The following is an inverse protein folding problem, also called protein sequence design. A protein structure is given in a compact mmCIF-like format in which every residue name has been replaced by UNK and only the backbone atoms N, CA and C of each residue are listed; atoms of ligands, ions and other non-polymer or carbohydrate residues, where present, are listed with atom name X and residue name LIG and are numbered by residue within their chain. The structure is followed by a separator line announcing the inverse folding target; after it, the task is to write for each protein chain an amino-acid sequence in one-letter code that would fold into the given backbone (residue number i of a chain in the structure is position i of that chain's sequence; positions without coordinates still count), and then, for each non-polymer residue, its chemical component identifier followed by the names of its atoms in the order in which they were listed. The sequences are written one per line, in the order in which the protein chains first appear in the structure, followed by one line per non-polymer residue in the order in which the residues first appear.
data_IF_502946825832
#
_entry.id   IF_502946825832
#
_cell.length_a   1.000
_cell.length_b   1.000
_cell.length_c   1.000
_cell.angle_alpha   90.00
_cell.angle_beta   90.00
_cell.angle_gamma   90.00
#
_symmetry.space_group_name_H-M   'P 1'
#
loop_
_entity.id
_entity.type
_entity.pdbx_description
1 polymer ?
#
# COMPACT_ATOMS: atom_id res chain seq x y z
N UNK A 1 -8.24 16.75 -10.35
CA UNK A 1 -8.52 15.61 -10.83
C UNK A 1 -10.24 15.65 -9.67
N UNK A 2 -11.32 15.74 -10.26
CA UNK A 2 -12.77 15.84 -9.46
C UNK A 2 -12.94 14.31 -9.69
N UNK A 3 -12.99 13.71 -10.22
CA UNK A 3 -13.57 11.93 -10.31
C UNK A 3 -12.78 11.22 -11.26
N UNK A 4 -12.63 9.95 -11.23
CA UNK A 4 -11.83 8.54 -11.72
C UNK A 4 -12.85 7.59 -11.32
N UNK A 5 -12.74 7.23 -12.54
CA UNK A 5 -13.52 5.93 -12.70
C UNK A 5 -12.54 4.74 -12.63
N UNK A 6 -12.86 3.62 -12.45
CA UNK A 6 -12.01 2.73 -12.07
C UNK A 6 -11.65 2.65 -13.90
N UNK A 7 -10.11 1.44 -14.05
CA UNK A 7 -9.29 1.01 -14.99
C UNK A 7 -9.74 1.99 -16.04
N UNK A 8 -9.60 3.64 -16.02
CA UNK A 8 -10.00 4.31 -17.10
C UNK A 8 -8.53 4.95 -17.63
N UNK A 9 -8.39 5.76 -18.53
CA UNK A 9 -7.51 6.29 -18.58
C UNK A 9 -6.56 7.51 -17.76
N UNK A 10 -7.67 8.20 -17.26
CA UNK A 10 -7.40 9.11 -16.04
C UNK A 10 -6.70 8.18 -14.78
N UNK A 11 -7.24 7.25 -14.45
CA UNK A 11 -6.88 6.51 -13.41
C UNK A 11 -5.32 6.55 -13.65
N UNK A 12 -4.51 6.45 -14.50
CA UNK A 12 -2.98 6.44 -14.83
C UNK A 12 -2.21 7.10 -14.36
N UNK A 13 -2.87 8.81 -14.53
CA UNK A 13 -2.77 9.94 -14.00
C UNK A 13 -2.08 9.42 -11.92
N UNK A 14 -2.75 9.03 -11.31
CA UNK A 14 -2.68 8.36 -9.92
C UNK A 14 -1.38 7.40 -9.99
N UNK A 15 -1.81 6.93 -11.11
CA UNK A 15 -0.28 5.36 -11.19
C UNK A 15 0.99 6.60 -11.33
N UNK A 16 1.09 7.94 -12.01
CA UNK A 16 2.28 8.66 -12.17
C UNK A 16 2.48 9.27 -10.67
N UNK A 17 1.44 10.31 -10.35
CA UNK A 17 1.42 10.32 -9.03
C UNK A 17 2.43 9.31 -8.06
N UNK A 18 2.00 8.24 -8.13
CA UNK A 18 3.15 7.11 -6.90
C UNK A 18 4.18 6.70 -7.48
N UNK A 19 4.48 6.65 -8.80
CA UNK A 19 5.43 6.81 -9.58
C UNK A 19 6.57 7.78 -8.82
N UNK A 20 6.48 9.04 -9.00
CA UNK A 20 7.14 10.38 -8.68
C UNK A 20 7.24 10.25 -7.46
N UNK A 21 6.17 9.66 -6.19
CA UNK A 21 6.08 10.01 -5.09
C UNK A 21 7.57 8.46 -4.79
N UNK A 22 7.15 7.10 -5.30
CA UNK A 22 8.18 6.28 -4.64
C UNK A 22 9.30 6.76 -5.34
N UNK A 23 10.08 7.56 -6.37
CA UNK A 23 11.13 7.73 -6.84
C UNK A 23 11.97 8.63 -6.12
N UNK A 24 11.16 9.58 -5.27
CA UNK A 24 11.80 10.16 -3.94
C UNK A 24 11.51 9.29 -2.77
N UNK A 25 10.45 9.17 -2.09
CA UNK A 25 10.32 8.18 -0.95
C UNK A 25 11.62 6.48 -1.02
N UNK A 26 11.63 5.84 -2.11
CA UNK A 26 12.46 5.19 -2.29
C UNK A 26 13.78 5.29 -2.13
N UNK A 27 14.24 6.42 -3.20
CA UNK A 27 15.27 6.80 -3.44
C UNK A 27 16.06 7.36 -2.49
N UNK A 28 15.33 8.18 -1.92
CA UNK A 28 15.64 8.40 0.11
C UNK A 28 16.03 7.47 0.83
N UNK A 29 15.34 6.35 0.60
CA UNK A 29 14.96 5.45 2.28
C UNK A 29 16.58 4.81 1.68
N UNK A 30 16.46 4.19 -0.01
CA UNK A 30 17.87 3.21 -0.44
C UNK A 30 19.12 3.87 -0.58
N UNK A 31 19.19 5.17 -0.02
CA UNK A 31 20.32 6.71 -0.69
C UNK A 31 20.90 6.72 1.37
N UNK A 32 19.86 6.26 1.93
CA UNK A 32 19.70 6.79 3.61
C UNK A 32 21.36 6.92 4.35
N UNK A 33 22.10 5.62 3.73
CA UNK A 33 23.41 5.61 4.56
C UNK A 33 24.53 6.48 4.19
N UNK A 34 24.66 6.83 2.77
CA UNK A 34 24.93 8.25 2.17
C UNK A 34 24.96 9.35 3.33
N UNK A 35 23.80 9.52 3.46
CA UNK A 35 23.00 10.69 4.33
C UNK A 35 23.45 10.41 5.71
N UNK A 36 23.40 9.20 6.33
CA UNK A 36 23.93 8.85 7.65
C UNK A 36 25.29 8.84 7.45
N UNK A 37 26.61 8.65 6.95
CA UNK A 37 27.83 9.23 6.63
C UNK A 37 28.05 10.25 6.70
N UNK A 38 27.66 11.19 5.84
CA UNK A 38 27.45 12.85 6.03
C UNK A 38 27.25 13.44 7.18
N UNK A 39 26.67 12.99 7.39
CA UNK A 39 25.99 13.44 9.19
C UNK A 39 26.80 13.02 10.44
N UNK A 40 27.14 11.91 10.03
CA UNK A 40 28.70 11.40 10.92
C UNK A 40 29.39 11.80 11.32
N UNK A 41 29.97 12.96 9.87
CA UNK A 41 31.08 13.24 10.26
C UNK A 41 30.84 14.60 10.22
N UNK A 42 29.56 15.53 10.68
CA UNK A 42 29.04 16.24 11.40
C UNK A 42 28.89 16.32 12.69
N UNK A 43 28.51 15.40 13.30
CA UNK A 43 28.74 15.52 14.75
C UNK A 43 29.74 14.48 15.10
N UNK A 44 30.46 13.97 14.72
CA UNK A 44 31.70 13.17 15.09
C UNK A 44 31.16 12.19 16.16
N UNK A 45 29.83 11.63 16.00
CA UNK A 45 29.42 10.37 16.70
C UNK A 45 29.61 8.98 16.32
N UNK A 46 29.29 8.36 17.23
CA UNK A 46 29.30 6.78 16.73
C UNK A 46 28.07 6.18 15.95
N UNK A 47 27.78 5.24 15.15
CA UNK A 47 26.61 5.32 13.83
C UNK A 47 25.90 4.61 14.63
N UNK A 48 25.72 3.83 15.91
CA UNK A 48 24.51 3.36 16.35
C UNK A 48 23.18 4.53 16.37
N UNK A 49 23.46 5.80 16.82
CA UNK A 49 22.48 6.88 17.28
C UNK A 49 21.93 7.00 15.64
N UNK A 50 22.68 6.96 14.98
CA UNK A 50 22.08 7.50 13.46
C UNK A 50 21.32 6.42 12.36
N UNK A 51 22.02 5.01 12.69
CA UNK A 51 21.33 3.62 12.67
C UNK A 51 19.64 3.60 13.28
N UNK A 52 19.85 3.99 14.49
CA UNK A 52 18.88 4.07 15.23
C UNK A 52 17.49 5.03 14.73
N UNK A 53 18.25 5.97 13.70
CA UNK A 53 17.20 7.08 13.28
C UNK A 53 16.26 6.43 12.06
N UNK A 54 17.46 5.82 11.30
CA UNK A 54 16.44 4.79 9.85
C UNK A 54 16.13 3.79 10.28
N UNK A 55 16.16 3.41 11.52
CA UNK A 55 14.71 1.93 11.82
C UNK A 55 14.32 2.74 12.66
N UNK A 56 13.74 4.06 12.98
CA UNK A 56 12.76 4.74 13.44
C UNK A 56 11.82 4.85 12.48
N UNK A 57 12.44 5.44 10.83
CA UNK A 57 11.70 5.99 9.94
C UNK A 57 10.51 4.67 9.42
N UNK A 58 11.31 3.33 9.44
CA UNK A 58 10.54 2.45 8.80
C UNK A 58 9.52 1.92 9.81
N UNK A 59 10.03 1.84 11.00
CA UNK A 59 9.20 1.36 12.02
C UNK A 59 7.83 2.33 12.31
N UNK A 60 7.90 3.68 12.07
CA UNK A 60 6.59 4.46 12.55
C UNK A 60 6.09 4.64 11.12
N UNK A 61 6.71 4.47 9.99
CA UNK A 61 5.77 3.75 8.40
C UNK A 61 5.08 2.99 9.11
N UNK A 62 5.68 1.78 9.18
CA UNK A 62 4.38 0.96 9.54
C UNK A 62 3.68 0.47 10.26
N UNK A 63 4.17 1.66 11.66
CA UNK A 63 3.28 1.11 12.99
C UNK A 63 1.83 2.42 12.62
N UNK A 64 2.53 3.28 11.87
CA UNK A 64 0.99 4.66 11.74
C UNK A 64 0.38 4.02 10.54
N UNK A 65 0.61 3.23 9.90
CA UNK A 65 -0.29 2.65 8.63
C UNK A 65 -1.50 3.13 9.02
N UNK A 66 -2.08 1.78 9.73
CA UNK A 66 -3.62 1.81 10.30
C UNK A 66 -4.24 3.11 10.44
N UNK A 67 -3.29 3.80 11.12
CA UNK A 67 -3.93 5.48 12.45
C UNK A 67 -3.99 6.37 10.98
N UNK A 68 -2.86 5.98 9.42
CA UNK A 68 -3.25 7.04 8.23
C UNK A 68 -3.95 6.03 7.67
N UNK A 69 -4.79 4.87 7.22
CA UNK A 69 -5.98 4.67 6.79
C UNK A 69 -6.72 5.23 7.23
N UNK A 70 -7.04 5.09 8.52
CA UNK A 70 -8.26 5.70 9.10
C UNK A 70 -8.52 7.73 8.83
N UNK A 71 -7.40 7.92 9.24
CA UNK A 71 -7.08 9.22 8.92
C UNK A 71 -7.65 9.50 7.53
N UNK A 72 -7.75 8.88 6.48
CA UNK A 72 -7.70 9.00 4.99
C UNK A 72 -8.84 8.40 4.48
N UNK A 73 -9.87 7.54 5.54
CA UNK A 73 -10.94 7.66 5.23
C UNK A 73 -11.74 8.53 5.37
N UNK A 74 -11.53 9.39 7.18
CA UNK A 74 -12.25 10.62 7.11
C UNK A 74 -11.98 12.11 6.25
N UNK A 75 -10.69 11.98 5.97
CA UNK A 75 -10.41 13.46 5.63
C UNK A 75 -9.96 12.90 3.81
N UNK A 76 -10.10 12.39 3.13
CA UNK A 76 -10.07 12.15 1.97
C UNK A 76 -8.39 11.36 1.52
N UNK A 77 -7.64 11.28 0.78
CA UNK A 77 -6.63 10.78 0.54
C UNK A 77 -5.70 12.33 -0.06
N UNK A 78 -5.61 13.33 -0.75
CA UNK A 78 -5.08 14.25 -0.82
C UNK A 78 -4.63 15.04 0.56
N UNK A 79 -5.62 15.54 1.16
CA UNK A 79 -4.84 16.54 2.58
C UNK A 79 -4.17 15.63 2.98
N UNK A 80 -4.01 14.21 3.18
CA UNK A 80 -2.94 13.01 4.23
C UNK A 80 -1.24 13.49 3.65
N UNK A 81 -1.43 13.39 2.30
CA UNK A 81 -0.49 12.96 1.31
C UNK A 81 0.11 14.69 1.16
N UNK A 82 -0.63 15.47 1.10
CA UNK A 82 -0.57 16.94 1.68
C UNK A 82 0.31 17.14 2.59
N UNK A 83 -0.30 16.91 4.01
CA UNK A 83 0.52 16.95 5.15
C UNK A 83 1.49 16.26 5.48
N UNK A 84 1.99 14.85 4.60
CA UNK A 84 3.22 14.15 4.75
C UNK A 84 3.93 15.00 3.89
N UNK A 85 3.48 15.31 2.61
CA UNK A 85 4.80 16.21 1.76
C UNK A 85 5.32 17.27 2.56
N UNK A 86 4.37 18.02 3.06
CA UNK A 86 5.09 19.22 3.97
C UNK A 86 5.66 18.29 5.17
N UNK A 87 5.44 18.07 5.94
CA UNK A 87 5.93 17.16 7.06
C UNK A 87 7.62 16.57 6.61
N UNK A 88 7.66 15.69 5.40
CA UNK A 88 8.75 15.60 4.58
C UNK A 88 9.82 16.54 4.70
N UNK A 89 9.65 17.45 3.63
CA UNK A 89 9.82 19.12 3.92
C UNK A 89 10.48 19.66 5.00
N UNK A 90 9.67 19.33 6.23
CA UNK A 90 9.72 20.20 7.22
C UNK A 90 10.93 19.54 8.49
N UNK A 91 10.89 18.23 8.32
CA UNK A 91 11.38 17.14 9.14
C UNK A 91 12.79 17.33 8.58
N UNK A 92 13.33 17.38 7.13
CA UNK A 92 14.37 17.66 6.35
C UNK A 92 15.25 18.72 7.04
N UNK A 93 13.96 19.67 6.43
CA UNK A 93 14.68 21.20 6.67
C UNK A 93 15.21 21.54 8.41
N UNK A 94 14.80 20.88 9.18
CA UNK A 94 14.75 20.86 10.56
C UNK A 94 16.34 19.93 11.03
N UNK A 95 16.31 18.61 10.49
CA UNK A 95 17.75 18.04 10.33
C UNK A 95 18.77 18.55 9.15
N UNK A 96 18.53 19.03 8.70
CA UNK A 96 19.50 20.27 7.81
C UNK A 96 19.83 21.15 8.73
N UNK A 97 19.37 22.33 9.37
CA UNK A 97 19.83 23.01 10.87
C UNK A 97 19.99 22.28 11.85
N UNK A 98 19.70 21.27 12.32
CA UNK A 98 20.21 20.84 13.78
C UNK A 98 21.24 21.21 14.48
N UNK A 99 21.46 21.42 15.48
CA UNK A 99 22.70 21.93 16.11
C UNK A 99 23.29 20.85 16.67
N UNK A 100 22.19 19.62 17.17
CA UNK A 100 22.64 18.72 18.37
C UNK A 100 22.08 17.23 17.15
N UNK A 101 22.73 16.05 17.67
CA UNK A 101 22.50 14.58 17.32
C UNK A 101 21.12 14.29 17.62
N UNK A 102 20.50 14.54 18.96
CA UNK A 102 18.64 14.21 19.63
C UNK A 102 18.20 15.03 18.72
N UNK A 103 18.13 16.43 18.06
CA UNK A 103 17.19 16.99 17.31
C UNK A 103 17.25 16.23 15.82
N UNK A 104 18.37 16.29 15.17
CA UNK A 104 18.68 15.05 14.04
C UNK A 104 17.55 14.00 13.98
N UNK A 105 17.50 12.96 14.91
CA UNK A 105 17.53 11.51 15.34
C UNK A 105 15.92 11.62 15.12
N UNK A 106 15.13 12.93 16.18
CA UNK A 106 13.46 12.95 15.71
C UNK A 106 13.22 13.43 14.44
N UNK A 107 14.29 14.48 14.13
CA UNK A 107 13.68 14.57 12.60
C UNK A 107 13.48 13.96 11.73
N UNK A 108 14.40 13.33 11.64
CA UNK A 108 14.68 12.15 10.71
C UNK A 108 13.81 10.74 10.97
N UNK A 109 14.00 10.63 12.12
CA UNK A 109 13.22 9.29 12.22
C UNK A 109 11.89 9.63 12.60
N UNK A 110 11.30 10.02 13.06
CA UNK A 110 9.80 10.46 13.89
C UNK A 110 9.54 11.27 12.76
N UNK A 111 9.76 12.68 12.20
CA UNK A 111 9.69 13.41 11.39
C UNK A 111 8.87 12.99 9.79
N UNK A 112 10.15 12.15 9.65
CA UNK A 112 10.38 11.16 7.91
C UNK A 112 9.42 10.18 8.38
N UNK A 113 9.64 9.30 9.45
CA UNK A 113 9.15 8.51 8.99
C UNK A 113 7.20 8.63 9.25
N UNK A 114 6.89 9.35 10.17
CA UNK A 114 5.13 9.29 9.98
C UNK A 114 4.49 10.39 8.73
N UNK A 115 5.75 10.84 7.88
CA UNK A 115 5.55 11.86 6.48
C UNK A 115 5.88 10.28 5.27
N UNK A 116 6.40 9.38 5.68
CA UNK A 116 6.14 8.35 4.66
C UNK A 116 5.31 7.32 4.71
N UNK A 117 4.81 7.10 6.29
CA UNK A 117 3.45 6.72 6.48
C UNK A 117 2.20 7.41 5.66
N UNK A 118 2.07 9.00 5.76
CA UNK A 118 1.29 9.04 5.49
C UNK A 118 1.10 9.23 3.69
N UNK A 119 1.87 9.26 2.97
CA UNK A 119 2.79 9.06 2.00
C UNK A 119 2.25 8.04 1.06
N UNK A 120 2.93 6.79 1.26
CA UNK A 120 3.73 5.35 0.68
C UNK A 120 1.92 5.02 0.82
N UNK A 121 1.56 4.34 2.41
CA UNK A 121 0.18 4.10 2.09
C UNK A 121 -1.00 4.25 1.53
N UNK A 122 -1.10 6.08 1.48
CA UNK A 122 -1.91 6.28 0.88
C UNK A 122 -2.39 6.00 -0.53
N UNK A 123 -1.11 6.12 -1.07
CA UNK A 123 -0.64 6.10 -2.51
C UNK A 123 -1.35 4.71 -3.05
N UNK A 124 -0.45 3.42 -2.42
CA UNK A 124 -0.80 2.07 -2.35
C UNK A 124 -2.50 2.02 -2.09
N UNK A 125 -3.08 2.50 -1.40
CA UNK A 125 -4.69 2.61 -0.94
C UNK A 125 -5.34 3.14 -2.28
N UNK A 126 -5.26 4.45 -2.96
CA UNK A 126 -5.76 4.72 -3.87
C UNK A 126 -5.37 4.12 -5.14
N UNK A 127 -4.30 3.41 -5.47
CA UNK A 127 -4.05 2.97 -6.50
C UNK A 127 -4.88 1.16 -6.70
N UNK A 128 -5.33 1.22 -5.30
CA UNK A 128 -5.65 -0.60 -5.11
C UNK A 128 -7.36 -0.16 -5.38
N UNK A 129 -7.74 1.24 -5.17
CA UNK A 129 -8.97 1.46 -5.36
C UNK A 129 -9.09 1.93 -6.84
N UNK A 130 -8.29 2.73 -7.85
CA UNK A 130 -8.24 2.92 -9.17
C UNK A 130 -8.37 2.02 -9.99
N UNK A 131 -7.61 0.61 -9.96
CA UNK A 131 -7.53 -0.78 -10.71
C UNK A 131 -8.52 -1.84 -10.28
N UNK A 132 -8.90 -2.43 -10.72
CA UNK A 132 -9.47 -4.01 -11.02
C UNK A 132 -8.57 -5.04 -11.65
N UNK A 133 -8.70 -4.91 -13.13
CA UNK A 133 -8.24 -5.13 -13.89
C UNK A 133 -6.73 -5.16 -14.19
N UNK A 134 -6.14 -4.53 -14.23
CA UNK A 134 -4.58 -3.84 -14.51
C UNK A 134 -4.44 -3.54 -13.23
N UNK A 135 -4.48 -4.40 -11.65
CA UNK A 135 -4.00 -3.67 -10.45
C UNK A 135 -2.74 -4.41 -10.11
N UNK A 136 -2.40 -5.43 -10.46
CA UNK A 136 -0.80 -5.87 -10.85
C UNK A 136 0.40 -4.56 -11.03
N UNK A 137 -0.37 -4.36 -12.38
CA UNK A 137 0.64 -3.13 -13.26
C UNK A 137 0.85 -2.38 -13.01
N UNK A 138 -0.24 -1.73 -12.36
CA UNK A 138 -0.22 -0.28 -12.14
C UNK A 138 0.41 -0.50 -10.41
N UNK A 139 0.16 -1.10 -10.00
CA UNK A 139 0.91 -1.06 -8.60
C UNK A 139 2.72 -1.31 -8.95
N UNK A 140 2.44 -2.40 -10.04
CA UNK A 140 4.12 -3.36 -10.73
C UNK A 140 4.77 -1.53 -10.71
N UNK A 141 4.17 -0.54 -11.64
CA UNK A 141 4.71 0.59 -12.51
C UNK A 141 4.71 2.08 -11.55
N UNK A 142 3.51 2.19 -10.38
CA UNK A 142 4.03 3.27 -9.58
C UNK A 142 4.71 2.91 -8.45
N UNK A 143 5.42 1.81 -8.06
CA UNK A 143 6.31 1.02 -7.17
C UNK A 143 7.86 0.69 -7.53
N UNK A 144 7.93 0.62 -8.91
CA UNK A 144 9.05 1.34 -10.55
C UNK A 144 9.64 2.12 -9.92
N UNK A 145 8.59 3.08 -9.63
CA UNK A 145 9.51 4.63 -9.33
C UNK A 145 10.86 4.39 -7.71
N UNK A 146 10.84 3.60 -7.00
CA UNK A 146 11.94 3.03 -6.03
C UNK A 146 12.97 2.99 -7.00
N UNK A 147 12.85 1.94 -7.82
CA UNK A 147 14.13 1.54 -8.88
C UNK A 147 14.93 2.41 -8.86
N UNK A 148 13.67 3.92 -9.60
CA UNK A 148 14.79 4.19 -10.52
C UNK A 148 15.15 5.56 -9.64
N UNK A 149 14.84 5.96 -8.40
CA UNK A 149 15.40 6.52 -7.28
C UNK A 149 16.29 6.39 -6.89
N UNK A 150 16.65 4.76 -6.81
CA UNK A 150 17.91 4.18 -6.44
C UNK A 150 18.91 4.15 -7.20
N UNK A 151 19.01 3.84 -8.71
CA UNK A 151 19.64 5.05 -9.46
C UNK A 151 20.32 6.22 -9.32
N UNK A 152 19.36 7.13 -9.20
CA UNK A 152 19.31 8.57 -9.36
C UNK A 152 20.17 9.18 -7.81
N UNK A 153 19.47 8.69 -7.08
CA UNK A 153 19.66 9.39 -5.83
C UNK A 153 20.86 9.47 -4.85
N UNK A 154 21.82 8.26 -4.93
CA UNK A 154 23.03 8.05 -4.34
C UNK A 154 24.22 9.15 -5.05
N UNK A 155 23.84 9.20 -6.58
CA UNK A 155 24.88 9.84 -6.87
C UNK A 155 24.31 11.35 -6.88
N UNK A 156 23.17 11.82 -6.83
CA UNK A 156 22.64 13.00 -6.65
C UNK A 156 23.14 13.65 -4.99
N UNK A 157 23.11 12.49 -4.07
CA UNK A 157 23.45 12.83 -2.56
C UNK A 157 24.89 13.09 -2.65
N UNK A 158 25.93 12.00 -3.02
CA UNK A 158 27.06 12.11 -2.87
C UNK A 158 27.80 13.70 -3.63
N UNK A 159 27.48 14.07 -4.77
CA UNK A 159 27.27 15.13 -5.51
C UNK A 159 27.25 16.77 -4.73
N UNK A 160 26.06 16.53 -3.98
CA UNK A 160 25.07 17.15 -2.80
C UNK A 160 26.10 17.60 -1.63
N UNK A 161 26.06 16.50 -1.08
CA UNK A 161 27.25 16.29 0.50
C UNK A 161 28.86 17.13 -0.33
N UNK A 162 29.22 16.42 -1.41
CA UNK A 162 30.78 17.00 -1.83
C UNK A 162 30.36 18.86 -1.93
N UNK A 163 30.00 19.01 -2.97
CA UNK A 163 29.73 20.45 -3.35
C UNK A 163 29.25 21.55 -2.26
N UNK A 164 28.10 20.70 -1.35
CA UNK A 164 27.39 22.03 -0.71
C UNK A 164 27.56 21.41 1.31
N UNK A 165 27.97 20.40 1.03
CA UNK A 165 28.25 19.46 2.39
C UNK A 165 27.05 19.02 3.46
N UNK A 166 26.82 18.17 4.13
CA UNK A 166 25.94 17.26 4.73
C UNK A 166 24.78 18.45 4.49
N UNK A 167 24.80 19.61 5.54
CA UNK A 167 23.88 20.70 5.47
C UNK A 167 23.45 21.17 4.50
N UNK A 168 23.87 21.90 3.77
CA UNK A 168 23.35 22.44 2.34
C UNK A 168 22.87 21.33 1.70
N UNK A 169 23.44 20.09 1.46
CA UNK A 169 22.84 19.37 0.65
C UNK A 169 21.49 18.57 1.09
N UNK A 170 21.12 18.51 3.01
CA UNK A 170 20.35 18.54 3.60
C UNK A 170 18.84 19.26 3.09
N UNK A 171 18.99 20.62 3.34
CA UNK A 171 18.60 21.58 2.26
C UNK A 171 17.57 21.61 0.96
N UNK A 172 18.96 21.09 -0.07
CA UNK A 172 18.29 20.75 -1.13
C UNK A 172 17.69 19.65 -1.01
N UNK A 173 17.95 18.46 -0.70
CA UNK A 173 17.19 17.37 -0.18
C UNK A 173 15.45 17.52 0.15
N UNK A 174 15.27 18.46 1.17
CA UNK A 174 14.31 19.20 1.61
C UNK A 174 13.47 19.55 0.62
N UNK A 175 14.08 20.39 -0.40
CA UNK A 175 13.51 21.04 -1.19
C UNK A 175 12.57 20.09 -2.36
N UNK A 176 13.73 18.97 -2.62
CA UNK A 176 12.80 17.95 -3.84
C UNK A 176 11.52 16.81 -2.77
N UNK A 177 11.52 16.99 -1.76
CA UNK A 177 10.65 16.09 -0.66
C UNK A 177 9.44 17.42 -1.13
N UNK A 178 9.48 18.46 -1.03
CA UNK A 178 8.39 19.53 -1.55
C UNK A 178 7.73 18.93 -2.64
N UNK A 179 8.56 18.26 -3.54
CA UNK A 179 7.98 17.80 -5.04
C UNK A 179 7.01 16.47 -4.78
N UNK A 180 6.72 16.04 -3.68
CA UNK A 180 6.14 14.95 -3.09
C UNK A 180 4.39 15.63 -3.26
N UNK A 181 3.86 17.26 -3.40
CA UNK A 181 2.99 18.07 -3.55
C UNK A 181 2.30 17.77 -4.54
N UNK A 182 3.04 16.94 -5.88
CA UNK A 182 2.63 16.61 -7.42
C UNK A 182 1.89 15.41 -7.37
N UNK A 183 2.48 14.89 -6.17
CA UNK A 183 1.31 13.47 -6.26
C UNK A 183 0.28 13.67 -5.36
N UNK A 184 -0.03 14.55 -4.41
CA UNK A 184 -0.96 15.00 -4.29
C UNK A 184 -2.13 15.61 -5.17
N UNK A 185 -1.59 16.26 -5.71
CA UNK A 185 -2.04 17.09 -7.12
C UNK A 185 -3.21 15.91 -7.95
N UNK A 186 -2.00 15.06 -8.12
CA UNK A 186 -2.45 14.23 -9.39
C UNK A 186 -3.22 12.44 -8.70
N UNK A 187 -3.38 12.77 -7.53
CA UNK A 187 -4.11 11.63 -6.60
C UNK A 187 -5.60 12.04 -7.06
N UNK A 188 -6.83 10.95 -7.23
CA UNK A 188 -8.49 11.47 -7.43
C UNK A 188 -8.91 12.30 -6.30
N UNK A 189 -10.04 13.19 -6.17
CA UNK A 189 -11.18 13.60 -4.87
C UNK A 189 -12.07 12.43 -4.77
N UNK A 190 -12.54 12.05 -6.34
CA UNK A 190 -13.56 10.45 -5.67
C UNK A 190 -13.12 9.77 -6.88
N UNK A 191 -13.56 8.45 -6.36
CA UNK A 191 -12.92 7.29 -7.30
C UNK A 191 -15.20 6.60 -7.31
N UNK A 192 -14.97 6.48 -8.72
CA UNK A 192 -16.41 5.92 -9.64
C UNK A 192 -16.02 4.81 -9.70
N UNK A 193 -16.98 3.10 -9.28
CA UNK A 193 -16.68 2.46 -9.78
C UNK A 193 -17.94 2.16 -10.68
N UNK A 194 -17.74 1.90 -11.82
CA UNK A 194 -18.44 1.85 -12.73
C UNK A 194 -19.60 0.26 -12.86
N UNK A 195 -19.01 -0.39 -12.17
CA UNK A 195 -19.18 -2.05 -11.92
C UNK A 195 -19.89 -2.49 -10.59
N UNK A 196 -19.92 -1.18 -9.82
CA UNK A 196 -20.75 -1.51 -8.19
C UNK A 196 -21.87 -1.75 -8.03
N UNK A 197 -22.43 -2.94 -7.75
CA UNK A 197 -24.15 -2.80 -7.21
C UNK A 197 -24.92 -2.09 -7.23
N UNK A 198 -25.54 -1.19 -8.12
CA UNK A 198 -26.43 -0.37 -7.85
C UNK A 198 -27.52 -0.73 -6.69
N UNK A 199 -27.15 -0.28 -5.60
CA UNK A 199 -28.09 0.05 -3.86
C UNK A 199 -29.43 0.69 -4.86
N UNK A 200 -30.39 -0.24 -5.00
CA UNK A 200 -31.66 0.20 -5.00
C UNK A 200 -31.71 1.81 -4.12
N UNK A 201 -32.03 2.97 -4.68
CA UNK A 201 -32.38 4.37 -4.01
C UNK A 201 -33.45 3.45 -3.60
N UNK A 202 -33.45 3.49 -2.00
CA UNK A 202 -35.03 3.97 -0.77
C UNK A 202 -35.19 4.64 -0.95
N UNK A 203 -36.31 4.84 -1.84
CA UNK A 203 -37.07 5.90 -1.92
C UNK A 203 -37.71 6.51 -0.77
N UNK A 204 -37.25 7.66 -0.23
CA UNK A 204 -37.65 8.58 0.93
C UNK A 204 -39.13 8.79 0.80
N UNK A 205 -39.98 8.05 1.40
CA UNK A 205 -41.15 8.43 1.62
C UNK A 205 -41.59 9.61 2.37
N UNK A 206 -41.33 10.36 1.91
CA UNK A 206 -41.27 12.15 3.02
C UNK A 206 -43.01 11.63 3.54
N UNK A 207 -42.81 11.36 5.44
CA UNK A 207 -43.96 10.76 5.95
C UNK A 207 -44.44 12.25 6.23
N UNK A 208 -45.55 12.66 5.55
CA UNK A 208 -46.81 13.72 6.21
C UNK A 208 -47.11 13.24 7.71
N UNK A 209 -46.50 14.83 8.31
CA UNK A 209 -47.14 14.50 10.04
C UNK A 209 -48.45 14.40 10.16
N UNK A 210 -48.66 13.46 11.01
CA UNK A 210 -50.26 13.17 11.66
C UNK A 210 -50.83 13.89 12.16
N UNK A 211 -51.63 15.03 12.05
CA UNK A 211 -52.40 15.55 12.88
C UNK A 211 -53.83 15.16 13.03
N UNK A 212 -54.08 15.11 14.03
CA UNK A 212 -55.55 14.21 14.93
C UNK A 212 -56.94 15.07 14.39
N UNK A 213 -57.82 14.22 13.89
CA UNK A 213 -59.22 14.41 14.86
C UNK A 213 -60.50 13.42 14.04
N UNK A 214 -61.03 12.71 14.77
CA UNK A 214 -62.37 12.06 14.75
C UNK A 214 -62.87 11.06 14.04
N UNK A 215 -63.08 9.94 14.56
CA UNK A 215 -64.40 9.06 14.64
C UNK A 215 -64.96 9.56 13.17
N UNK A 216 -65.75 8.00 12.65
CA UNK A 216 -66.76 7.08 12.76
C UNK A 216 -67.33 6.40 11.80
N UNK A 217 -67.21 4.62 12.02
CA UNK A 217 -68.50 3.93 11.37
C UNK A 217 -68.07 3.43 9.98
N UNK A 218 -68.74 2.82 9.15
CA UNK A 218 -68.93 1.05 9.56
C UNK A 218 -69.15 0.37 8.21
N UNK A 219 -68.29 -1.23 8.50
CA UNK A 219 -69.76 -1.98 7.35
C UNK A 219 -68.72 -1.99 6.09
N UNK A 220 -68.51 -3.44 5.04
CA UNK A 220 -68.91 -4.94 5.49
C UNK A 220 -68.74 -5.10 3.82
N UNK A 221 -68.39 -6.98 4.29
CA UNK A 221 -68.63 -7.68 2.58
C UNK A 221 -68.35 -7.46 1.40
N UNK A 222 -68.86 -8.20 -0.20
CA UNK A 222 -68.55 -9.58 0.28
C UNK A 222 -68.34 -9.49 -1.34
N UNK A 223 -67.08 -11.04 -1.64
CA UNK A 223 -67.35 -11.60 -2.75
C UNK A 223 -67.94 -11.27 -4.28
N UNK A 224 -67.08 -11.55 -5.11
CA UNK A 224 -67.36 -12.86 -6.22
C UNK A 224 -65.59 -13.76 -6.32
N UNK A 225 -65.57 -15.15 -6.33
CA UNK A 225 -65.23 -15.75 -7.19
C UNK A 225 -65.13 -15.76 -8.39
N UNK A 226 -65.02 -16.54 -9.31
CA UNK A 226 -64.47 -17.90 -10.18
C UNK A 226 -63.54 -17.93 -11.23
N UNK A 227 -62.88 -18.94 -11.34
CA UNK A 227 -62.72 -19.89 -12.34
C UNK A 227 -60.97 -20.69 -11.81
N UNK A 228 -60.88 -22.24 -11.73
CA UNK A 228 -60.07 -23.11 -11.78
C UNK A 228 -60.35 -24.10 -12.14
N UNK A 229 -59.54 -24.99 -13.07
CA UNK A 229 -58.99 -26.19 -13.38
C UNK A 229 -58.27 -26.40 -14.17
N UNK A 230 -56.63 -26.40 -14.12
CA UNK A 230 -55.72 -28.15 -14.03
C UNK A 230 -55.67 -28.56 -15.36
N UNK A 231 -54.35 -28.34 -15.20
CA UNK A 231 -53.88 -30.25 -15.40
C UNK A 231 -52.62 -29.63 -15.43
N UNK A 232 -51.69 -30.71 -14.48
CA UNK A 232 -50.24 -31.00 -14.70
C UNK A 232 -49.83 -32.31 -15.39
N UNK A 233 -48.34 -32.48 -15.43
CA UNK A 233 -47.50 -33.94 -16.02
C UNK A 233 -47.39 -33.88 -17.80
N UNK A 234 -46.34 -33.60 -18.25
CA UNK A 234 -45.61 -34.94 -18.45
C UNK A 234 -44.10 -34.25 -18.50
N UNK A 235 -43.09 -35.65 -18.20
CA UNK A 235 -41.71 -35.13 -17.62
C UNK A 235 -40.69 -36.12 -18.91
N UNK A 236 -39.44 -35.62 -18.92
CA UNK A 236 -38.36 -35.98 -19.23
C UNK A 236 -37.78 -36.13 -20.45
N UNK A 237 -36.89 -35.28 -20.91
CA UNK A 237 -35.53 -36.16 -21.53
C UNK A 237 -34.15 -34.87 -21.41
N UNK A 238 -33.53 -34.93 -20.34
CA UNK A 238 -31.68 -35.17 -20.22
C UNK A 238 -31.19 -34.79 -21.85
N UNK A 239 -30.34 -34.07 -21.26
CA UNK A 239 -28.44 -34.54 -21.49
C UNK A 239 -28.15 -34.14 -20.41
N UNK A 240 -27.87 -35.02 -19.42
CA UNK A 240 -26.59 -34.87 -18.63
C UNK A 240 -25.20 -34.42 -19.09
N UNK A 241 -24.48 -34.08 -18.57
CA UNK A 241 -22.69 -34.29 -18.36
C UNK A 241 -22.82 -33.90 -16.97
N UNK A 242 -21.97 -34.63 -15.91
CA UNK A 242 -21.82 -34.75 -14.52
C UNK A 242 -20.19 -34.31 -15.14
N UNK A 243 -19.55 -33.98 -14.04
CA UNK A 243 -18.37 -33.47 -13.54
C UNK A 243 -16.84 -33.87 -14.85
N UNK A 244 -16.21 -32.56 -14.70
CA UNK A 244 -14.65 -33.01 -15.23
C UNK A 244 -14.27 -31.46 -15.09
N UNK A 245 -14.56 -30.30 -14.34
CA UNK A 245 -12.99 -29.39 -14.10
C UNK A 245 -13.19 -28.92 -13.05
N UNK A 246 -13.74 -29.76 -11.99
CA UNK A 246 -12.90 -29.70 -10.35
C UNK A 246 -11.27 -29.52 -10.51
N UNK A 247 -10.76 -28.32 -11.27
CA UNK A 247 -9.94 -28.08 -10.82
C UNK A 247 -9.30 -27.81 -9.13
N UNK A 248 -8.77 -28.70 -8.67
CA UNK A 248 -8.34 -28.54 -7.09
C UNK A 248 -7.84 -27.18 -7.15
N UNK A 249 -8.43 -26.49 -6.45
CA UNK A 249 -8.25 -25.30 -6.52
C UNK A 249 -7.86 -25.33 -4.87
N UNK A 250 -6.62 -25.00 -4.96
CA UNK A 250 -5.79 -25.12 -3.66
C UNK A 250 -6.81 -24.44 -2.11
N UNK A 251 -6.07 -24.89 -0.91
CA UNK A 251 -6.62 -24.00 -0.20
C UNK A 251 -6.47 -22.47 0.26
N UNK A 252 -5.26 -22.39 -0.31
CA UNK A 252 -4.74 -20.85 -0.56
C UNK A 252 -5.25 -20.41 -1.22
N UNK A 253 -5.54 -20.20 -2.76
CA UNK A 253 -6.06 -19.72 -3.91
C UNK A 253 -7.30 -19.41 -3.65
N UNK A 254 -8.45 -20.32 -2.61
CA UNK A 254 -9.50 -20.04 -2.15
C UNK A 254 -9.70 -18.34 -1.24
N UNK A 255 -8.25 -18.62 -0.02
CA UNK A 255 -7.92 -17.74 0.44
C UNK A 255 -8.12 -16.51 0.02
N UNK A 256 -6.90 -16.51 -0.96
CA UNK A 256 -6.98 -15.12 -1.30
C UNK A 256 -7.50 -15.02 -2.73
N UNK A 257 -8.64 -15.15 -2.99
CA UNK A 257 -9.48 -15.25 -3.74
C UNK A 257 -11.04 -14.27 -2.95
N UNK A 258 -11.00 -15.26 -1.71
CA UNK A 258 -11.87 -14.72 -0.58
C UNK A 258 -11.19 -13.32 -0.07
N UNK A 259 -9.93 -13.02 0.20
CA UNK A 259 -8.88 -11.47 0.16
C UNK A 259 -9.63 -10.51 -0.54
N UNK A 260 -9.64 -11.30 -1.82
CA UNK A 260 -9.84 -10.13 -3.46
C UNK A 260 -11.73 -9.73 -2.96
N UNK A 261 -12.28 -11.23 -2.80
CA UNK A 261 -14.09 -10.60 -2.86
C UNK A 261 -14.53 -9.88 -1.59
N UNK A 262 -13.49 -9.86 -0.06
CA UNK A 262 -13.67 -8.96 0.50
C UNK A 262 -13.70 -7.43 0.45
N UNK A 263 -12.12 -7.42 -0.40
CA UNK A 263 -12.02 -5.66 -0.91
C UNK A 263 -13.15 -5.13 -1.93
N UNK A 264 -13.98 -5.49 -2.06
CA UNK A 264 -15.21 -5.62 -3.23
C UNK A 264 -16.68 -5.35 -2.11
N UNK A 265 -16.24 -5.98 -0.79
CA UNK A 265 -17.79 -5.50 -0.41
C UNK A 265 -17.18 -4.66 0.73
N UNK A 266 -15.72 -4.15 0.66
CA UNK A 266 -15.52 -3.35 1.48
C UNK A 266 -15.80 -1.97 0.49
N UNK A 267 -15.45 -1.99 -0.51
CA UNK A 267 -16.00 -0.90 -1.31
C UNK A 267 -17.19 -0.83 -1.54
N UNK A 268 -18.52 -1.65 -1.39
CA UNK A 268 -19.96 -1.76 -0.88
C UNK A 268 -19.90 -0.88 0.01
N UNK A 269 -19.65 -1.27 1.40
CA UNK A 269 -19.58 -0.68 2.68
C UNK A 269 -19.13 1.17 2.50
N UNK A 270 -18.23 0.95 2.16
CA UNK A 270 -17.74 2.28 1.90
C UNK A 270 -18.74 3.04 1.16
N UNK A 271 -19.43 2.61 -0.07
CA UNK A 271 -20.67 3.45 -0.78
C UNK A 271 -22.02 3.82 -0.20
N UNK A 272 -22.17 2.43 1.37
CA UNK A 272 -22.85 3.18 2.32
C UNK A 272 -22.59 3.71 3.92
N UNK A 273 -21.03 4.17 3.55
CA UNK A 273 -20.81 5.25 4.85
C UNK A 273 -20.50 6.31 3.91
N UNK A 274 -20.96 6.26 3.01
CA UNK A 274 -20.78 8.00 2.42
C UNK A 274 -22.22 8.55 2.58
N UNK A 275 -22.96 7.73 2.35
CA UNK A 275 -24.29 8.41 2.69
C UNK A 275 -24.78 8.19 3.86
N UNK A 276 -24.44 7.49 4.86
CA UNK A 276 -24.69 8.26 6.34
C UNK A 276 -23.94 8.57 7.03
N UNK A 277 -22.74 9.33 6.54
CA UNK A 277 -22.02 10.56 6.96
C UNK A 277 -23.11 11.58 6.97
N UNK A 278 -24.28 11.65 6.03
CA UNK A 278 -24.86 13.22 6.20
C UNK A 278 -25.88 13.50 7.03
N UNK A 279 -26.20 12.21 7.93
CA UNK A 279 -27.13 12.10 9.07
C UNK A 279 -26.45 12.45 10.68
N UNK A 280 -26.05 13.22 10.74
CA UNK A 280 -25.41 13.79 12.33
C UNK A 280 -26.02 13.23 13.48
N UNK A 281 -26.23 12.13 13.86
CA UNK A 281 -25.93 11.91 15.02
C UNK A 281 -26.52 10.29 15.82
N UNK A 282 -25.43 10.00 17.09
CA UNK A 282 -25.05 9.07 17.91
C UNK A 282 -23.75 7.92 17.43
N UNK A 283 -22.77 7.77 17.57
CA UNK A 283 -22.30 6.69 17.23
C UNK A 283 -22.14 5.79 18.21
N UNK A 284 -23.16 4.52 18.49
CA UNK A 284 -22.91 2.95 18.66
C UNK A 284 -22.22 2.23 17.88
N UNK A 285 -21.20 1.71 18.16
CA UNK A 285 -20.59 0.75 17.98
C UNK A 285 -21.00 -0.59 17.51
N UNK A 286 -21.77 -0.78 16.34
CA UNK A 286 -22.30 -2.01 16.14
C UNK A 286 -21.42 -2.56 15.33
N UNK A 287 -20.65 -4.34 16.01
CA UNK A 287 -20.23 -5.31 15.81
C UNK A 287 -20.89 -5.86 14.40
N UNK A 288 -20.11 -5.72 13.11
CA UNK A 288 -20.00 -6.27 12.43
C UNK A 288 -19.87 -7.95 12.31
N UNK A 289 -21.38 -8.45 12.46
CA UNK A 289 -20.92 -9.81 12.73
C UNK A 289 -21.10 -10.63 11.56
N UNK A 290 -19.83 -10.96 11.62
CA UNK A 290 -19.20 -12.15 10.28
C UNK A 290 -19.71 -13.23 10.69
N UNK A 291 -20.97 -13.68 9.93
CA UNK A 291 -21.08 -15.12 9.88
C UNK A 291 -21.47 -15.74 8.28
N UNK A 292 -20.86 -15.74 7.61
CA UNK A 292 -21.80 -17.00 6.75
C UNK A 292 -20.54 -17.99 7.19
N UNK A 293 -20.92 -19.51 7.62
CA UNK A 293 -20.66 -20.84 8.13
C UNK A 293 -20.32 -21.40 7.07
N UNK A 294 -18.89 -21.42 6.65
CA UNK A 294 -18.05 -22.50 5.80
C UNK A 294 -16.90 -22.30 5.39
N UNK A 295 -15.83 -22.51 6.30
CA UNK A 295 -15.81 -23.93 7.81
C UNK A 295 -14.84 -23.32 8.59
N UNK A 296 -14.84 -23.76 9.70
CA UNK A 296 -14.29 -23.01 10.96
C UNK A 296 -12.34 -23.45 10.56
N UNK A 297 -12.02 -24.62 9.87
CA UNK A 297 -10.66 -25.03 9.32
C UNK A 297 -10.72 -23.86 7.92
N UNK A 298 -11.52 -23.79 7.27
CA UNK A 298 -10.81 -22.58 5.96
C UNK A 298 -10.76 -21.65 6.99
N UNK A 299 -11.09 -21.01 8.11
CA UNK A 299 -10.46 -19.51 8.91
C UNK A 299 -9.53 -20.12 10.05
N UNK A 300 -9.19 -21.55 10.46
CA UNK A 300 -7.99 -21.32 10.88
C UNK A 300 -6.65 -21.57 9.96
N UNK A 301 -6.82 -21.90 8.71
CA UNK A 301 -6.05 -22.19 7.57
C UNK A 301 -5.73 -20.56 7.23
N UNK A 302 -7.15 -19.76 7.22
CA UNK A 302 -6.61 -18.27 6.56
C UNK A 302 -6.30 -17.42 7.84
N UNK A 303 -6.05 -18.24 9.08
CA UNK A 303 -5.51 -17.26 10.11
C UNK A 303 -4.11 -18.12 10.01
N UNK A 304 -3.58 -19.10 10.02
CA UNK A 304 -2.19 -19.46 10.03
C UNK A 304 -1.59 -19.08 8.68
N UNK A 305 -2.08 -18.90 7.66
CA UNK A 305 -1.65 -18.28 6.30
C UNK A 305 -1.69 -16.96 6.58
N UNK A 306 -2.00 -15.95 7.11
CA UNK A 306 -2.38 -14.53 7.32
C UNK A 306 -0.76 -14.46 8.52
N UNK A 307 -1.00 -15.37 9.18
CA UNK A 307 0.19 -15.51 9.95
C UNK A 307 1.44 -15.42 9.14
N UNK A 308 2.04 -16.42 8.44
CA UNK A 308 3.18 -16.90 7.51
C UNK A 308 3.21 -16.09 6.71
N UNK A 309 2.21 -15.05 5.86
CA UNK A 309 2.51 -13.83 5.43
C UNK A 309 2.68 -12.32 5.75
N UNK A 310 2.12 -12.67 7.15
CA UNK A 310 2.76 -11.38 8.12
C UNK A 310 4.31 -11.82 8.16
N UNK A 311 4.96 -12.66 9.05
CA UNK A 311 5.97 -13.29 8.96
C UNK A 311 7.11 -13.28 7.64
N UNK A 312 6.80 -13.49 6.83
CA UNK A 312 7.27 -13.53 5.03
C UNK A 312 7.81 -11.94 4.91
N UNK A 313 6.29 -11.36 4.74
CA UNK A 313 6.68 -10.31 4.32
C UNK A 313 7.89 -9.49 5.67
N UNK A 314 7.82 -9.68 6.45
CA UNK A 314 8.54 -8.98 7.74
C UNK A 314 9.84 -8.95 7.33
N UNK A 315 10.06 -10.22 7.68
CA UNK A 315 11.47 -10.77 6.92
C UNK A 315 11.64 -10.52 5.20
N UNK A 316 11.30 -10.21 4.53
CA UNK A 316 11.66 -9.39 3.32
C UNK A 316 11.78 -8.02 2.85
N UNK A 317 11.14 -7.45 3.75
CA UNK A 317 11.37 -6.42 4.20
C UNK A 317 12.25 -5.52 5.51
N UNK A 318 12.83 -6.26 6.16
CA UNK A 318 13.86 -6.62 6.84
C UNK A 318 15.55 -6.69 6.03
N UNK A 319 15.15 -7.32 5.17
CA UNK A 319 16.22 -7.98 4.07
C UNK A 319 16.50 -6.72 3.00
N UNK A 320 15.29 -6.05 2.45
CA UNK A 320 15.38 -5.60 1.74
C UNK A 320 15.93 -4.15 2.41
N UNK A 321 15.53 -3.50 3.78
CA UNK A 321 16.11 -2.63 4.16
C UNK A 321 17.68 -2.58 4.44
N UNK A 322 17.96 -3.79 5.39
CA UNK A 322 19.33 -3.70 5.50
C UNK A 322 20.14 -3.85 4.49
N UNK A 323 20.19 -4.55 3.54
CA UNK A 323 20.87 -5.18 1.93
C UNK A 323 21.13 -3.07 1.70
N UNK A 324 19.97 -2.55 1.65
CA UNK A 324 20.35 -1.28 1.35
C UNK A 324 21.13 -0.11 1.94
N UNK A 325 20.66 -0.12 3.18
CA UNK A 325 21.61 0.43 4.55
C UNK A 325 23.03 -0.14 4.56
N UNK A 326 23.39 -1.43 4.23
CA UNK A 326 24.54 -2.06 4.79
C UNK A 326 25.55 -1.93 3.40
N UNK A 327 24.96 -2.16 2.21
CA UNK A 327 25.59 -2.33 0.80
C UNK A 327 26.88 -1.47 0.82
N UNK A 328 26.11 -0.34 0.77
CA UNK A 328 26.57 0.86 0.43
C UNK A 328 28.00 1.04 1.53
N UNK A 329 27.75 0.87 2.69
CA UNK A 329 29.03 0.97 3.74
C UNK A 329 30.18 0.41 3.48
N UNK A 330 29.59 -1.27 3.59
CA UNK A 330 30.55 -2.29 3.04
C UNK A 330 31.32 -2.40 2.10
N UNK A 331 30.33 -1.81 0.87
CA UNK A 331 31.22 -1.47 -0.20
C UNK A 331 32.46 -0.49 0.04
N UNK A 332 32.31 0.72 0.98
CA UNK A 332 33.20 1.39 1.02
C UNK A 332 34.14 0.95 2.07
N UNK A 333 33.75 -0.12 2.80
CA UNK A 333 34.69 -0.56 3.82
C UNK A 333 35.75 -1.53 3.46
N UNK A 334 35.46 -2.03 1.64
CA UNK A 334 35.39 -3.52 0.82
C UNK A 334 37.32 -2.31 -0.03
N UNK A 335 37.49 -0.65 0.26
CA UNK A 335 38.41 -0.01 -0.52
C UNK A 335 37.56 -0.16 -1.45
N UNK A 336 36.53 -0.16 -2.22
CA UNK A 336 35.99 0.03 -3.73
C UNK A 336 36.01 1.47 -3.95
N UNK A 337 36.45 2.22 -5.08
CA UNK A 337 35.67 3.36 -5.67
C UNK A 337 34.56 3.41 -5.69
N UNK A 338 33.98 5.01 -5.34
CA UNK A 338 32.70 5.31 -5.29
C UNK A 338 32.16 5.06 -6.43
N UNK A 339 32.84 5.28 -7.72
CA UNK A 339 32.08 4.85 -8.83
C UNK A 339 31.71 3.68 -9.40
N UNK A 340 32.30 2.66 -8.54
CA UNK A 340 32.36 1.24 -8.87
C UNK A 340 30.76 1.10 -8.08
N UNK A 341 30.81 1.49 -7.04
CA UNK A 341 29.63 0.97 -5.57
C UNK A 341 28.18 1.55 -6.90
N UNK A 342 28.55 2.75 -6.91
CA UNK A 342 27.02 3.82 -7.78
C UNK A 342 26.91 2.51 -9.07
N UNK A 343 28.10 2.82 -9.79
CA UNK A 343 27.52 1.77 -11.08
C UNK A 343 26.70 -0.10 -10.70
N UNK A 344 26.87 -0.59 -9.50
CA UNK A 344 26.75 -1.74 -8.93
C UNK A 344 25.21 -1.76 -8.88
N UNK A 345 25.34 -0.50 -7.64
CA UNK A 345 23.90 0.10 -7.05
C UNK A 345 22.90 0.22 -8.71
N UNK A 346 23.47 0.83 -9.74
CA UNK A 346 22.64 1.23 -10.78
C UNK A 346 22.13 0.39 -11.99
N UNK A 347 22.73 -1.04 -11.70
CA UNK A 347 22.93 -1.98 -12.58
C UNK A 347 21.74 -2.52 -11.43
N UNK A 348 21.80 -2.88 -9.96
CA UNK A 348 20.63 -3.91 -9.40
C UNK A 348 19.50 -3.12 -9.37
N UNK A 349 19.20 -1.24 -9.92
CA UNK A 349 18.11 -0.75 -9.66
C UNK A 349 17.12 -1.13 -11.16
N UNK A 350 18.08 -1.06 -12.15
CA UNK A 350 17.72 -2.07 -13.42
C UNK A 350 17.11 -3.15 -13.18
N UNK A 351 17.86 -4.35 -12.87
CA UNK A 351 17.25 -5.62 -12.67
C UNK A 351 15.64 -5.42 -11.56
N UNK A 352 15.94 -4.60 -10.82
CA UNK A 352 14.44 -4.27 -10.11
C UNK A 352 13.36 -4.15 -10.28
N UNK A 353 13.86 -2.77 -11.14
CA UNK A 353 12.98 -2.05 -12.47
C UNK A 353 12.00 -3.05 -13.18
N UNK A 354 13.00 -4.11 -13.90
CA UNK A 354 12.33 -4.52 -15.22
C UNK A 354 11.90 -6.09 -13.77
N UNK A 355 11.58 -6.59 -12.90
CA UNK A 355 11.22 -7.40 -12.06
C UNK A 355 10.32 -6.92 -11.51
N UNK A 356 9.65 -5.94 -10.80
CA UNK A 356 8.48 -5.27 -10.73
C UNK A 356 7.51 -4.57 -11.73
N UNK A 357 8.12 -4.82 -12.73
CA UNK A 357 7.05 -4.25 -13.82
C UNK A 357 6.43 -5.37 -14.26
N UNK A 358 7.62 -6.53 -14.41
CA UNK A 358 7.53 -8.06 -14.93
C UNK A 358 6.46 -8.82 -14.21
N UNK A 359 7.03 -8.33 -13.37
CA UNK A 359 5.72 -9.62 -11.71
C UNK A 359 4.74 -8.90 -11.93
N UNK A 360 4.30 -7.18 -12.00
CA UNK A 360 3.32 -6.94 -11.81
C UNK A 360 2.33 -7.11 -12.86
N UNK A 361 2.92 -6.64 -14.59
CA UNK A 361 2.30 -7.57 -15.65
C UNK A 361 2.26 -8.97 -15.44
N UNK A 362 2.53 -9.61 -15.47
CA UNK A 362 2.46 -11.42 -15.31
C UNK A 362 1.42 -10.94 -14.05
N UNK A 363 1.10 -10.91 -12.83
CA UNK A 363 0.37 -11.19 -11.81
C UNK A 363 -1.38 -10.83 -12.32
N UNK A 364 -1.36 -9.82 -13.68
CA UNK A 364 -2.41 -9.58 -14.33
C UNK A 364 -3.21 -10.42 -15.36
N UNK A 365 -2.10 -11.15 -15.93
CA UNK A 365 -2.50 -12.20 -16.53
C UNK A 365 -3.30 -13.18 -15.83
N UNK A 366 -4.24 -13.82 -16.95
CA UNK A 366 -6.04 -14.91 -16.63
C UNK A 366 -5.05 -16.21 -15.74
N UNK A 367 -4.55 -16.77 -16.59
CA UNK A 367 -3.30 -17.81 -16.12
C UNK A 367 -3.32 -17.86 -14.41
N UNK A 368 -2.71 -16.40 -14.14
CA UNK A 368 -2.22 -16.41 -12.49
C UNK A 368 -3.45 -15.89 -11.82
N UNK A 369 -4.65 -15.89 -12.45
CA UNK A 369 -5.77 -15.18 -11.05
C UNK A 369 -6.22 -16.55 -10.42
N UNK A 370 -6.19 -16.43 -9.25
CA UNK A 370 -6.10 -17.62 -7.85
C UNK A 370 -4.59 -18.25 -7.45
N UNK A 371 -3.47 -17.80 -8.23
CA UNK A 371 -2.54 -18.23 -7.78
C UNK A 371 -1.19 -17.00 -7.55
N UNK A 372 -1.94 -15.85 -7.46
CA UNK A 372 -1.09 -14.34 -6.63
C UNK A 372 -0.55 -15.35 -5.92
N UNK A 373 -1.39 -15.10 -4.67
CA UNK A 373 -0.62 -15.36 -3.38
C UNK A 373 0.79 -16.50 -3.56
N UNK A 374 0.85 -17.58 -4.17
CA UNK A 374 1.92 -18.40 -4.24
C UNK A 374 3.05 -17.58 -4.88
N UNK A 375 2.55 -17.01 -5.94
CA UNK A 375 3.58 -15.76 -6.41
C UNK A 375 4.03 -15.14 -5.41
N UNK A 376 3.61 -14.21 -4.78
CA UNK A 376 3.94 -13.84 -3.76
C UNK A 376 4.65 -14.05 -2.53
N UNK A 377 4.05 -15.38 -2.07
CA UNK A 377 5.08 -16.31 -0.77
C UNK A 377 6.60 -16.78 -1.70
N UNK A 378 6.43 -16.70 -2.69
CA UNK A 378 7.61 -17.07 -3.78
C UNK A 378 8.56 -16.16 -3.74
N UNK A 379 8.22 -14.99 -3.99
CA UNK A 379 8.67 -13.64 -4.51
C UNK A 379 9.39 -13.29 -2.70
N UNK A 380 8.83 -13.10 -1.75
CA UNK A 380 8.96 -13.20 -0.14
C UNK A 380 10.65 -14.64 0.14
N UNK A 381 10.30 -15.78 -0.26
CA UNK A 381 11.08 -16.84 -0.21
C UNK A 381 12.56 -16.15 -1.04
N UNK A 382 12.65 -16.18 -1.84
CA UNK A 382 13.59 -15.33 -2.67
C UNK A 382 14.13 -14.07 -1.92
N UNK A 383 13.59 -13.35 -1.60
CA UNK A 383 14.05 -12.14 -0.98
C UNK A 383 14.53 -12.35 0.47
N UNK A 384 14.04 -13.08 1.40
CA UNK A 384 14.48 -13.69 2.25
C UNK A 384 16.22 -14.40 2.38
N UNK A 385 15.84 -15.33 1.49
CA UNK A 385 17.35 -16.00 1.17
C UNK A 385 17.97 -15.05 0.51
N UNK A 386 17.82 -14.16 0.40
CA UNK A 386 18.80 -12.76 -0.75
C UNK A 386 19.58 -12.50 0.61
N UNK A 387 18.62 -11.74 1.70
CA UNK A 387 18.93 -11.13 2.95
C UNK A 387 19.72 -12.66 3.72
N UNK A 388 19.72 -13.34 3.73
CA UNK A 388 20.11 -14.31 4.36
C UNK A 388 21.78 -14.57 3.96
N UNK A 389 21.87 -15.04 2.48
CA UNK A 389 22.84 -14.77 2.05
C UNK A 389 24.09 -13.28 2.24
N UNK A 390 23.26 -12.65 1.75
CA UNK A 390 23.93 -11.38 2.05
C UNK A 390 24.54 -11.20 3.36
N UNK A 391 23.67 -11.41 4.64
CA UNK A 391 24.44 -11.66 6.14
C UNK A 391 25.17 -12.68 6.19
N UNK A 392 25.49 -14.13 5.38
CA UNK A 392 26.48 -14.77 5.67
C UNK A 392 28.13 -14.26 5.04
N UNK A 393 27.48 -13.91 3.81
CA UNK A 393 28.76 -12.62 2.98
C UNK A 393 29.17 -11.85 3.71
N UNK A 394 28.84 -11.25 4.03
CA UNK A 394 29.09 -10.43 5.44
C UNK A 394 29.90 -10.11 6.48
N UNK A 395 29.42 -11.72 6.86
CA UNK A 395 30.23 -12.36 8.15
C UNK A 395 31.74 -12.76 7.75
N UNK A 396 31.56 -13.48 6.35
CA UNK A 396 33.10 -14.79 5.92
C UNK A 396 33.79 -12.94 5.44
N UNK A 397 33.44 -12.12 5.14
CA UNK A 397 34.19 -11.12 4.72
C UNK A 397 34.96 -10.22 5.64
N UNK A 398 34.41 -9.64 6.55
CA UNK A 398 34.43 -9.44 8.06
C UNK A 398 35.27 -9.61 9.08
N UNK A 399 35.33 -11.24 8.57
CA UNK A 399 36.36 -12.13 9.72
C UNK A 399 38.00 -11.91 8.53
N UNK A 400 37.89 -11.32 7.61
CA UNK A 400 39.12 -10.63 6.54
C UNK A 400 39.82 -9.86 6.47
N UNK A 401 38.75 -8.60 7.37
CA UNK A 401 39.75 -7.26 7.72
C UNK A 401 40.15 -7.16 8.88
N UNK A 402 40.66 -7.92 9.62
CA UNK A 402 40.81 -7.75 11.23
C UNK A 402 42.38 -8.09 10.84
N UNK A 403 42.89 -8.96 9.98
CA UNK A 403 44.33 -8.36 9.50
C UNK A 403 44.98 -7.81 9.03
#
# INVERSE_FOLDING_TARGET
MSTVYVDRGMAWCTVVGGFVANVVLGGLGKSYSLVMEAFQEVFECGSAYLFLAGGLIYTLMYCLSLVNHLISKRYGSRPVVMVGAFGSFISLLIASCSPNLALWVVAVGFGIGASLSCIYFTVFAVVGCCFKRYLGLANGISVAGVSVGQMVFPSLITTLNTTYGARGGGVIMAAICLHLLITAALMPRHIIDPDAPVVPAEKVETGKSKRRSCKSQSKSKEDRKLMASEDQLDADKQYTAIDSDKKLQSPVDEFFSKLDNQRDVVHSANAITSSIINSSSTLSLSRISVLSLSTRHATYLTRSLLIVYIIGKTFGDVGDVSVSFIAPVFGTELALSSTIINRAIAVAGIGDLITRVGVGWLTDRPACVGRRGLLLAIVWIVEGLNAFLFAELSRLYGNYTVD
#
